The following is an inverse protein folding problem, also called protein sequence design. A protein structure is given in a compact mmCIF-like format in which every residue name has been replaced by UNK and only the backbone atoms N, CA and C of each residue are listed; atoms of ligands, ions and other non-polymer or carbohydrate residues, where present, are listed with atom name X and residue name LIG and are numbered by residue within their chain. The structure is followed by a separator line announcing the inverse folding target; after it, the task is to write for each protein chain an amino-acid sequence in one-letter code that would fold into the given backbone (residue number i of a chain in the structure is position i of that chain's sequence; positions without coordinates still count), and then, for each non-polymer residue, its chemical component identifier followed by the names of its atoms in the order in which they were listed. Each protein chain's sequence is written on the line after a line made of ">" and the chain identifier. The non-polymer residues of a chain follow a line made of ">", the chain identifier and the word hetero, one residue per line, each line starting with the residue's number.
data_IF_103138782273
#
_entry.id   IF_103138782273
#
_cell.length_a   1.000
_cell.length_b   1.000
_cell.length_c   1.000
_cell.angle_alpha   90.00
_cell.angle_beta   90.00
_cell.angle_gamma   90.00
#
_symmetry.space_group_name_H-M   'P 1'
#
loop_
_entity.id
_entity.type
_entity.pdbx_description
1 polymer ?
#
# COMPACT_ATOMS: atom_id res chain seq x y z
N UNK A 1 -19.13 9.46 2.87
CA UNK A 1 -17.34 9.23 3.31
C UNK A 1 -16.45 10.40 3.83
N UNK A 2 -16.36 9.32 5.09
CA UNK A 2 -15.37 10.11 6.04
C UNK A 2 -14.00 9.65 6.11
N UNK A 3 -12.75 10.06 6.34
CA UNK A 3 -11.34 10.14 6.10
C UNK A 3 -11.01 10.28 7.63
N UNK A 4 -10.12 8.93 7.81
CA UNK A 4 -9.56 9.17 9.39
C UNK A 4 -9.06 10.72 9.45
N UNK A 5 -8.91 11.26 11.06
CA UNK A 5 -8.76 12.35 11.71
C UNK A 5 -7.20 12.58 11.20
N UNK A 6 -6.50 11.79 11.22
CA UNK A 6 -4.98 11.86 11.16
C UNK A 6 -4.33 11.73 9.51
N UNK A 7 -5.54 11.25 8.51
CA UNK A 7 -5.05 11.29 7.13
C UNK A 7 -6.03 12.36 6.13
N UNK A 8 -5.53 12.59 5.08
CA UNK A 8 -6.43 13.25 4.04
C UNK A 8 -6.25 12.60 2.47
N UNK A 9 -7.47 12.18 2.87
CA UNK A 9 -7.65 12.18 1.34
C UNK A 9 -8.22 13.01 0.40
N UNK A 10 -7.21 12.99 -0.95
CA UNK A 10 -7.53 14.15 -1.62
C UNK A 10 -7.69 14.03 -2.95
N UNK A 11 -8.45 14.24 -3.81
CA UNK A 11 -8.46 13.95 -5.71
C UNK A 11 -7.99 14.72 -6.13
N UNK A 12 -6.24 14.25 -7.06
CA UNK A 12 -5.67 15.71 -6.91
C UNK A 12 -5.69 15.94 -8.90
N UNK A 13 -5.64 16.27 -9.45
CA UNK A 13 -5.44 16.85 -10.82
C UNK A 13 -5.70 15.53 -11.84
N UNK A 14 -5.11 14.56 -11.61
CA UNK A 14 -5.32 12.98 -12.64
C UNK A 14 -6.54 12.22 -11.92
N UNK A 15 -7.35 12.63 -11.07
CA UNK A 15 -8.35 12.11 -10.30
C UNK A 15 -8.10 10.88 -9.91
N UNK A 16 -6.74 10.91 -8.77
CA UNK A 16 -6.41 9.72 -7.97
C UNK A 16 -6.70 10.23 -6.24
N UNK A 17 -7.22 9.40 -5.73
CA UNK A 17 -6.99 9.37 -4.62
C UNK A 17 -5.77 9.21 -3.75
N UNK A 18 -5.86 9.91 -2.59
CA UNK A 18 -4.28 10.36 -1.91
C UNK A 18 -4.37 10.31 -0.53
N UNK A 19 -3.58 9.72 -0.25
CA UNK A 19 -3.62 10.06 1.73
C UNK A 19 -2.37 9.66 1.91
N UNK A 20 -2.40 11.06 2.93
CA UNK A 20 -0.53 11.14 3.51
C UNK A 20 -0.81 11.27 4.84
N UNK A 21 0.24 11.12 5.49
CA UNK A 21 0.24 11.17 6.98
C UNK A 21 1.08 12.64 7.36
N UNK A 22 0.89 13.01 8.22
CA UNK A 22 1.45 14.41 9.50
C UNK A 22 2.55 15.00 8.67
N UNK A 23 3.09 13.86 7.85
CA UNK A 23 4.58 14.59 7.20
C UNK A 23 4.67 14.88 6.16
N UNK A 24 3.40 14.28 5.13
CA UNK A 24 3.10 14.44 3.77
C UNK A 24 3.56 13.40 2.78
N UNK A 25 3.92 12.61 3.41
CA UNK A 25 4.14 11.14 2.98
C UNK A 25 3.16 10.43 2.64
N UNK A 26 3.21 9.41 1.99
CA UNK A 26 1.54 8.91 1.33
C UNK A 26 1.56 7.98 2.63
N UNK A 27 0.76 7.49 3.48
CA UNK A 27 0.23 6.69 4.20
C UNK A 27 -1.62 6.67 4.08
N UNK A 28 -1.70 4.85 4.56
CA UNK A 28 -2.65 4.48 4.50
C UNK A 28 -3.04 3.29 5.54
N UNK A 29 -3.36 3.16 6.53
CA UNK A 29 -3.07 1.53 7.30
C UNK A 29 -4.53 0.79 7.15
N UNK A 30 -5.66 1.16 6.31
CA UNK A 30 -6.84 0.69 6.46
C UNK A 30 -6.81 0.56 4.79
N UNK A 31 -6.32 0.60 3.99
CA UNK A 31 -6.57 0.59 2.77
C UNK A 31 -5.26 0.73 2.00
N UNK A 32 -5.46 1.33 0.51
CA UNK A 32 -4.71 1.91 -0.53
C UNK A 32 -4.47 3.29 -0.13
N UNK A 33 -3.11 3.30 -0.10
CA UNK A 33 -2.73 5.17 0.45
C UNK A 33 -2.96 6.00 -1.09
N UNK A 34 -2.78 5.05 -2.16
CA UNK A 34 -3.10 5.94 -3.82
C UNK A 34 -4.00 4.64 -4.65
N UNK A 35 -5.18 5.87 -4.79
CA UNK A 35 -6.03 4.96 -6.00
C UNK A 35 -6.17 5.87 -7.23
N UNK A 36 -4.88 5.25 -8.40
CA UNK A 36 -5.15 5.80 -9.17
C UNK A 36 -6.09 5.01 -10.54
N UNK A 37 -7.23 6.30 -11.23
CA UNK A 37 -7.92 5.98 -11.40
C UNK A 37 -8.16 5.91 -13.01
N UNK A 38 -7.15 6.56 -13.44
CA UNK A 38 -7.04 7.62 -14.66
C UNK A 38 -7.54 6.26 -16.06
N UNK A 39 -6.37 5.32 -16.90
CA UNK A 39 -6.94 4.70 -17.56
C UNK A 39 -7.22 3.18 -16.98
N UNK A 40 -5.97 2.87 -15.93
CA UNK A 40 -6.36 1.75 -15.49
C UNK A 40 -5.94 1.90 -13.88
N UNK A 41 -7.17 1.20 -13.39
CA UNK A 41 -7.34 1.40 -11.82
C UNK A 41 -5.75 0.93 -10.66
N UNK A 42 -5.17 1.45 -10.12
CA UNK A 42 -3.98 1.01 -9.75
C UNK A 42 -4.43 1.79 -8.41
N UNK A 43 -3.94 0.67 -7.61
CA UNK A 43 -3.85 0.64 -6.04
C UNK A 43 -2.71 0.17 -5.68
N UNK A 44 -2.24 1.16 -4.51
CA UNK A 44 -1.31 1.53 -3.64
C UNK A 44 -0.80 1.34 -2.43
N UNK A 45 -0.20 0.21 -1.99
CA UNK A 45 -0.69 0.81 -0.43
C UNK A 45 1.30 0.73 0.54
N UNK A 46 0.95 2.13 0.49
CA UNK A 46 1.92 2.62 1.17
C UNK A 46 1.57 3.15 2.73
N UNK A 47 2.72 2.67 3.53
CA UNK A 47 3.00 3.08 5.04
C UNK A 47 4.24 3.80 5.24
N UNK A 48 3.70 5.37 5.92
CA UNK A 48 4.94 6.24 5.79
C UNK A 48 5.88 6.40 4.61
N UNK A 49 5.23 6.56 3.39
CA UNK A 49 6.00 6.47 2.32
C UNK A 49 6.39 5.15 1.61
N UNK A 50 6.80 4.53 2.45
CA UNK A 50 7.48 3.27 1.78
C UNK A 50 6.11 2.32 1.28
N UNK A 51 5.99 1.31 0.13
CA UNK A 51 5.12 -0.05 -0.41
C UNK A 51 5.23 -0.80 0.70
N UNK A 52 4.10 -0.89 1.31
CA UNK A 52 4.32 -2.53 2.05
C UNK A 52 2.83 -2.72 3.03
N UNK A 53 2.64 -4.09 2.63
CA UNK A 53 1.34 -4.79 2.61
C UNK A 53 1.23 -6.44 3.38
N UNK A 54 1.22 -6.59 4.49
CA UNK A 54 0.87 -7.83 4.91
C UNK A 54 0.20 -9.04 4.27
N UNK A 55 -1.09 -8.68 3.91
CA UNK A 55 -2.31 -9.06 3.95
C UNK A 55 -3.02 -9.20 2.63
N UNK A 56 -1.52 -9.18 1.66
CA UNK A 56 -1.55 -9.02 0.22
C UNK A 56 -0.52 -8.37 -0.72
N UNK A 57 -1.05 -8.07 -2.51
CA UNK A 57 -0.06 -7.17 -2.71
C UNK A 57 0.11 -5.56 -2.14
N UNK A 58 0.96 -5.33 -2.20
CA UNK A 58 0.92 -4.01 -2.13
C UNK A 58 1.04 -2.82 -3.00
N UNK A 59 1.06 -3.47 -4.45
CA UNK A 59 0.32 -2.69 -5.78
C UNK A 59 -0.37 -3.86 -6.52
N UNK A 60 -1.30 -3.18 -6.86
CA UNK A 60 -2.34 -4.23 -7.73
C UNK A 60 -2.63 -3.35 -8.75
N UNK A 61 -2.85 -3.77 -10.15
CA UNK A 61 -3.65 -3.50 -11.30
C UNK A 61 -4.13 -3.77 -11.51
N UNK A 62 -5.84 -2.76 -12.06
CA UNK A 62 -6.95 -3.36 -12.60
C UNK A 62 -6.76 -4.85 -13.67
N UNK A 63 -5.60 -4.81 -14.64
CA UNK A 63 -5.35 -5.83 -15.12
C UNK A 63 -5.12 -7.11 -14.43
N UNK A 64 -5.02 -7.35 -13.26
CA UNK A 64 -4.53 -8.17 -12.70
C UNK A 64 -2.74 -8.63 -12.50
N UNK A 65 -2.21 -7.64 -12.70
CA UNK A 65 -1.02 -7.87 -12.67
C UNK A 65 -0.56 -7.32 -10.99
N UNK A 66 0.52 -8.14 -10.28
CA UNK A 66 0.07 -7.40 -8.57
C UNK A 66 1.64 -7.44 -8.52
N UNK A 67 2.34 -6.71 -7.39
CA UNK A 67 3.46 -6.99 -6.93
C UNK A 67 3.65 -6.65 -5.49
N UNK A 68 4.81 -7.33 -4.95
CA UNK A 68 4.27 -7.63 -3.30
C UNK A 68 5.74 -6.69 -2.73
N UNK A 69 5.36 -5.88 -1.95
CA UNK A 69 6.22 -5.31 -1.22
C UNK A 69 6.35 -5.06 -0.10
N UNK A 70 7.40 -5.02 0.95
CA UNK A 70 7.58 -5.10 2.24
C UNK A 70 8.60 -4.24 2.76
N UNK A 71 8.23 -3.20 3.65
CA UNK A 71 9.46 -1.89 3.54
C UNK A 71 9.78 -1.45 2.40
N UNK A 72 9.22 -0.91 1.14
CA UNK A 72 9.66 -0.66 0.21
C UNK A 72 11.04 -1.66 -0.62
N UNK A 73 10.53 -2.85 -0.16
CA UNK A 73 11.08 -3.96 -0.52
C UNK A 73 10.65 -5.03 -1.79
N UNK A 74 10.86 -4.97 -2.84
CA UNK A 74 10.03 -5.68 -3.84
C UNK A 74 10.59 -6.99 -3.70
N UNK A 75 9.45 -7.92 -3.81
CA UNK A 75 9.28 -9.63 -3.46
C UNK A 75 8.68 -10.24 -4.34
N UNK A 76 8.88 -11.71 -4.75
CA UNK A 76 8.36 -12.27 -5.34
C UNK A 76 7.06 -12.86 -4.00
N UNK A 77 5.95 -13.35 -4.78
CA UNK A 77 5.11 -13.97 -3.77
C UNK A 77 5.65 -15.13 -2.69
N UNK A 78 6.07 -15.66 -3.12
CA UNK A 78 7.17 -16.78 -2.42
C UNK A 78 8.16 -16.05 -1.16
N UNK A 79 8.51 -15.20 -1.43
CA UNK A 79 9.94 -14.34 -0.48
C UNK A 79 8.65 -13.88 -0.03
N UNK A 80 7.95 -12.87 -0.24
CA UNK A 80 6.78 -12.28 0.74
C UNK A 80 6.10 -13.11 1.76
N UNK A 81 5.99 -14.61 1.22
CA UNK A 81 5.04 -15.46 2.19
C UNK A 81 6.28 -15.78 3.11
N UNK A 82 7.55 -16.02 2.79
CA UNK A 82 8.49 -16.23 3.72
C UNK A 82 8.47 -15.28 4.52
N UNK A 83 8.56 -13.97 4.09
CA UNK A 83 8.60 -13.09 5.39
C UNK A 83 7.72 -12.90 6.24
N UNK A 84 6.18 -13.39 5.84
CA UNK A 84 5.16 -13.59 6.91
C UNK A 84 5.48 -14.21 7.82
N UNK A 85 6.12 -15.59 7.57
CA UNK A 85 6.23 -16.77 7.95
C UNK A 85 7.49 -16.47 9.07
N UNK A 86 8.27 -15.97 9.03
CA UNK A 86 9.75 -16.43 9.73
C UNK A 86 9.84 -14.94 10.24
N UNK A 87 10.07 -13.52 9.48
CA UNK A 87 10.16 -12.24 10.28
C UNK A 87 9.32 -11.92 10.58
N UNK A 88 7.79 -12.00 9.87
CA UNK A 88 7.29 -10.93 10.80
C UNK A 88 6.47 -11.37 11.93
N UNK A 89 6.56 -13.05 12.41
CA UNK A 89 6.51 -13.64 13.30
C UNK A 89 7.46 -13.92 14.34
N UNK A 90 8.47 -13.21 13.84
CA UNK A 90 9.63 -13.42 14.98
C UNK A 90 9.55 -14.04 16.32
N UNK A 91 7.59 -13.76 17.04
CA UNK A 91 7.68 -14.13 18.51
C UNK A 91 7.24 -15.33 18.69
N UNK A 92 7.48 -16.54 17.73
CA UNK A 92 6.95 -17.74 18.16
C UNK A 92 8.35 -18.45 18.04
N UNK A 93 9.02 -18.13 17.71
CA UNK A 93 10.35 -18.47 17.74
C UNK A 93 11.33 -19.11 19.04
#
# INVERSE_FOLDING_TARGET
>A
MTFPPNLKGELDVDHDFIWTDSAGRYHREDGPAIIASDNDEVWEYVIHGKWHREDGPAVSYSNGNVHWWINNKHLSKDEWLQYLKSGQSSLDQ
#
